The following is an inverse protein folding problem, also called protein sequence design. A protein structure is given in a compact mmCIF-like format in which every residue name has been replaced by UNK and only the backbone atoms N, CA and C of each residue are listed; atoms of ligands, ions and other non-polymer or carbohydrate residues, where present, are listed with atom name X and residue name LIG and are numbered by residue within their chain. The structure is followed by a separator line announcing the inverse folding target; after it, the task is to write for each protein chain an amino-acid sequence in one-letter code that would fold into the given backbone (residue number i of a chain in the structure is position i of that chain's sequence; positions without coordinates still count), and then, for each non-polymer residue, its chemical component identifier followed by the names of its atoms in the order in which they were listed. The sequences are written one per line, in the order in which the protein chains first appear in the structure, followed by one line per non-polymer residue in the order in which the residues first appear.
data_IF_741720203933
#
_entry.id   IF_741720203933
#
_cell.length_a   1.000
_cell.length_b   1.000
_cell.length_c   1.000
_cell.angle_alpha   90.00
_cell.angle_beta   90.00
_cell.angle_gamma   90.00
#
_symmetry.space_group_name_H-M   'P 1'
#
loop_
_entity.id
_entity.type
_entity.pdbx_description
1 polymer ?
#
# COMPACT_ATOMS: atom_id res chain seq x y z
N UNK A 1 -2.80 -41.74 11.91
CA UNK A 1 -3.79 -40.63 11.96
C UNK A 1 -3.54 -39.90 13.13
N UNK A 2 -2.92 -40.25 13.79
CA UNK A 2 -2.15 -39.21 15.34
C UNK A 2 -1.16 -38.00 14.32
N UNK A 3 -0.29 -38.22 13.53
CA UNK A 3 0.36 -37.39 12.76
C UNK A 3 -0.24 -35.89 12.41
N UNK A 4 -1.43 -36.08 11.96
CA UNK A 4 -2.17 -34.89 11.55
C UNK A 4 -2.73 -34.09 12.42
N UNK A 5 -3.40 -35.07 13.54
CA UNK A 5 -4.30 -34.13 14.61
C UNK A 5 -3.76 -32.82 14.87
N UNK A 6 -2.39 -32.19 14.95
CA UNK A 6 -2.22 -30.95 15.24
C UNK A 6 -2.53 -30.11 14.75
N UNK A 7 -2.29 -30.17 13.56
CA UNK A 7 -2.09 -30.02 12.50
C UNK A 7 -3.74 -29.15 12.24
N UNK A 8 -4.76 -30.43 12.47
CA UNK A 8 -6.70 -29.86 12.51
C UNK A 8 -6.56 -29.28 13.33
N UNK A 9 -6.13 -29.46 14.40
CA UNK A 9 -6.68 -28.68 15.56
C UNK A 9 -6.05 -27.16 15.13
N UNK A 10 -4.85 -27.21 15.06
CA UNK A 10 -4.50 -25.36 14.74
C UNK A 10 -4.98 -24.93 13.61
N UNK A 11 -5.25 -25.51 12.84
CA UNK A 11 -6.13 -25.22 11.25
C UNK A 11 -7.52 -24.64 11.89
N UNK A 12 -8.48 -25.52 12.61
CA UNK A 12 -9.39 -25.53 13.02
C UNK A 12 -9.30 -24.10 14.04
N UNK A 13 -8.90 -24.06 14.89
CA UNK A 13 -8.60 -23.03 15.78
C UNK A 13 -7.94 -21.99 15.04
N UNK A 14 -7.63 -21.77 13.67
CA UNK A 14 -7.37 -20.38 12.61
C UNK A 14 -8.26 -20.19 12.44
N UNK A 15 -9.40 -20.85 11.70
CA UNK A 15 -10.73 -20.94 11.13
C UNK A 15 -11.68 -20.50 12.28
N UNK A 16 -11.34 -20.29 13.17
CA UNK A 16 -12.06 -19.72 14.46
C UNK A 16 -12.14 -18.74 15.18
N UNK A 17 -10.77 -18.71 15.36
CA UNK A 17 -10.07 -17.46 15.23
C UNK A 17 -10.07 -16.04 14.05
N UNK A 18 -9.73 -16.36 13.14
CA UNK A 18 -10.02 -15.22 11.98
C UNK A 18 -10.75 -14.18 11.64
N UNK A 19 -12.49 -14.85 11.82
CA UNK A 19 -13.58 -14.25 12.14
C UNK A 19 -13.45 -13.67 12.70
N UNK A 20 -12.93 -12.86 13.54
CA UNK A 20 -12.94 -12.58 15.19
C UNK A 20 -11.83 -11.34 14.87
N UNK A 21 -10.93 -11.66 14.55
CA UNK A 21 -9.38 -10.32 14.02
C UNK A 21 -10.48 -9.35 12.91
N UNK A 22 -10.34 -8.49 13.60
CA UNK A 22 -11.18 -7.26 12.39
C UNK A 22 -10.15 -6.30 11.96
N UNK A 23 -9.45 -6.62 10.66
CA UNK A 23 -8.77 -5.84 10.48
C UNK A 23 -8.72 -4.06 10.47
N UNK A 24 -9.49 -3.74 10.73
CA UNK A 24 -9.40 -2.23 11.94
C UNK A 24 -8.79 -2.33 13.01
N UNK A 25 -8.95 -3.06 13.68
CA UNK A 25 -8.21 -3.23 15.32
C UNK A 25 -6.35 -2.82 14.67
N UNK A 26 -6.15 -2.38 15.65
CA UNK A 26 -4.20 -2.26 15.68
C UNK A 26 -3.86 -3.76 16.05
N UNK A 27 -4.11 -4.03 17.55
CA UNK A 27 -4.38 -5.06 18.08
C UNK A 27 -4.25 -6.40 17.04
N UNK A 28 -5.57 -6.82 16.49
CA UNK A 28 -5.50 -7.87 15.52
C UNK A 28 -3.92 -8.18 14.66
N UNK A 29 -4.10 -6.94 13.89
CA UNK A 29 -2.87 -6.34 13.02
C UNK A 29 -1.63 -6.85 13.55
N UNK A 30 -0.76 -5.88 14.95
CA UNK A 30 -0.07 -6.56 15.87
C UNK A 30 0.00 -7.86 15.92
N UNK A 31 -0.60 -8.70 16.25
CA UNK A 31 -0.24 -9.95 16.45
C UNK A 31 -0.14 -10.73 15.52
N UNK A 32 -1.00 -10.17 14.42
CA UNK A 32 -0.62 -11.18 13.36
C UNK A 32 0.74 -10.64 12.53
N UNK A 33 1.11 -9.77 12.62
CA UNK A 33 2.22 -9.42 12.09
C UNK A 33 3.63 -9.88 12.98
N UNK A 34 3.36 -10.09 14.30
CA UNK A 34 4.35 -10.79 15.44
C UNK A 34 4.74 -12.03 15.16
N UNK A 35 3.15 -12.60 14.68
CA UNK A 35 3.20 -13.91 14.66
C UNK A 35 3.89 -15.07 13.54
N UNK A 36 3.90 -13.71 12.22
CA UNK A 36 4.78 -13.57 10.96
C UNK A 36 5.48 -13.78 11.13
N UNK A 37 6.03 -12.88 12.13
CA UNK A 37 7.94 -12.19 12.01
C UNK A 37 8.22 -13.48 13.20
N UNK A 38 7.76 -13.64 13.86
CA UNK A 38 8.30 -15.28 14.79
C UNK A 38 8.58 -15.96 14.18
N UNK A 39 7.51 -16.98 12.95
CA UNK A 39 7.76 -17.84 11.84
C UNK A 39 8.79 -17.53 10.95
N UNK A 40 8.89 -16.66 10.73
CA UNK A 40 10.12 -15.89 9.23
C UNK A 40 11.24 -16.16 10.64
N UNK A 41 11.73 -15.70 11.83
CA UNK A 41 12.84 -15.59 11.88
C UNK A 41 13.65 -16.84 12.46
N UNK A 42 12.01 -17.91 13.12
CA UNK A 42 12.66 -19.51 13.00
C UNK A 42 12.71 -19.86 11.92
N UNK A 43 12.05 -19.93 10.92
CA UNK A 43 13.13 -20.26 9.19
C UNK A 43 13.92 -20.12 8.91
N UNK A 44 14.33 -18.90 9.39
CA UNK A 44 15.72 -18.46 8.72
C UNK A 44 17.02 -19.00 9.73
N UNK A 45 16.59 -19.11 11.04
CA UNK A 45 17.51 -20.12 12.06
C UNK A 45 17.66 -21.20 11.89
N UNK A 46 16.83 -22.10 11.31
CA UNK A 46 16.89 -23.35 10.56
C UNK A 46 16.94 -23.69 9.56
N UNK A 47 17.00 -22.42 8.52
CA UNK A 47 17.75 -22.03 7.06
C UNK A 47 19.58 -22.14 7.48
N UNK A 48 20.02 -21.48 8.28
CA UNK A 48 21.33 -20.99 8.58
C UNK A 48 21.86 -22.37 8.77
N UNK A 49 20.95 -22.68 10.00
CA UNK A 49 22.22 -24.27 11.02
C UNK A 49 21.31 -25.37 10.43
N UNK A 50 20.55 -25.84 9.14
CA UNK A 50 20.56 -27.30 8.61
C UNK A 50 21.09 -27.08 7.80
N UNK A 51 20.67 -26.39 6.91
CA UNK A 51 20.29 -26.36 5.49
C UNK A 51 21.58 -26.22 4.50
N UNK A 52 22.58 -25.40 5.20
CA UNK A 52 23.92 -24.69 4.94
C UNK A 52 24.50 -25.70 4.44
N UNK A 53 25.67 -26.02 3.10
CA UNK A 53 26.34 -26.82 3.19
C UNK A 53 27.83 -26.42 3.28
N UNK A 54 29.04 -26.91 3.63
CA UNK A 54 30.04 -27.23 4.49
C UNK A 54 30.77 -25.91 3.95
N UNK A 55 31.33 -25.01 4.06
CA UNK A 55 31.58 -23.84 3.65
C UNK A 55 33.42 -24.74 3.12
N UNK A 56 33.46 -24.56 1.22
CA UNK A 56 34.30 -25.21 0.65
C UNK A 56 34.15 -24.85 -1.02
N UNK A 57 34.64 -25.10 -2.01
CA UNK A 57 35.18 -25.22 -3.11
C UNK A 57 33.87 -25.89 -3.95
N UNK A 58 32.84 -26.39 -3.39
CA UNK A 58 31.87 -27.51 -3.49
C UNK A 58 31.01 -26.94 -4.43
N UNK A 59 30.78 -27.30 -5.17
CA UNK A 59 29.24 -26.47 -6.64
C UNK A 59 27.94 -26.12 -5.92
N UNK A 60 27.35 -26.67 -4.60
CA UNK A 60 26.30 -26.70 -4.20
C UNK A 60 26.92 -25.59 -2.77
N UNK A 61 27.88 -25.14 -2.66
CA UNK A 61 28.57 -24.19 -1.51
C UNK A 61 28.36 -23.18 -2.28
N UNK A 62 29.17 -22.85 -3.97
CA UNK A 62 29.06 -21.99 -4.59
C UNK A 62 27.79 -21.57 -5.02
N UNK A 63 26.48 -22.40 -5.09
CA UNK A 63 24.94 -21.71 -4.87
C UNK A 63 24.41 -21.47 -3.88
N UNK A 64 24.70 -22.38 -3.02
CA UNK A 64 23.98 -22.40 -1.92
C UNK A 64 23.77 -21.02 -0.87
N UNK A 65 25.25 -20.59 -1.10
CA UNK A 65 25.36 -18.77 0.01
C UNK A 65 24.61 -17.92 -0.90
N UNK A 66 24.78 -17.53 -2.08
CA UNK A 66 24.27 -16.85 -2.92
C UNK A 66 22.88 -16.49 -2.64
N UNK A 67 22.39 -18.03 -2.77
CA UNK A 67 21.06 -18.32 -2.71
C UNK A 67 20.45 -17.79 -1.20
N UNK A 68 21.40 -18.19 -0.24
CA UNK A 68 21.58 -18.01 1.17
C UNK A 68 21.32 -15.95 1.29
N UNK A 69 22.22 -15.88 0.54
CA UNK A 69 22.26 -14.04 0.78
C UNK A 69 21.01 -13.47 0.11
N UNK A 70 20.51 -13.74 -1.41
CA UNK A 70 18.99 -13.33 -1.68
C UNK A 70 18.18 -13.91 -0.67
N UNK A 71 18.06 -14.86 -0.46
CA UNK A 71 16.90 -15.07 0.82
C UNK A 71 16.77 -14.08 1.76
N UNK A 72 17.70 -13.87 3.06
CA UNK A 72 18.44 -13.07 3.91
C UNK A 72 17.64 -11.92 3.08
N UNK A 73 18.20 -11.38 2.20
CA UNK A 73 17.65 -9.77 1.55
C UNK A 73 16.33 -9.95 1.43
N UNK A 74 15.40 -10.54 0.87
CA UNK A 74 13.90 -10.97 0.88
C UNK A 74 13.26 -11.23 2.04
N UNK A 75 14.27 -11.36 3.10
CA UNK A 75 13.42 -11.88 4.40
C UNK A 75 13.39 -10.43 5.28
N UNK A 76 14.66 -9.32 4.97
CA UNK A 76 14.82 -8.35 5.50
C UNK A 76 13.39 -7.16 4.85
N UNK A 77 13.58 -7.48 3.39
CA UNK A 77 12.11 -6.57 2.77
C UNK A 77 10.63 -6.86 3.45
N UNK A 78 10.40 -8.54 3.50
CA UNK A 78 9.29 -8.91 4.21
C UNK A 78 9.32 -8.33 5.68
N UNK A 79 9.99 -8.31 6.41
CA UNK A 79 10.51 -8.04 7.74
C UNK A 79 9.70 -6.21 7.90
N UNK A 80 10.50 -5.75 7.04
CA UNK A 80 10.43 -4.07 6.76
C UNK A 80 8.83 -3.79 5.87
N UNK A 81 8.16 -5.07 4.87
CA UNK A 81 7.34 -4.75 5.12
C UNK A 81 5.66 -4.86 5.82
N UNK A 82 6.17 -6.17 6.60
CA UNK A 82 5.47 -6.45 7.75
C UNK A 82 5.40 -5.28 8.67
N UNK A 83 6.16 -4.38 9.02
CA UNK A 83 6.35 -3.37 9.71
C UNK A 83 5.85 -2.30 9.51
N UNK A 84 5.75 -1.34 8.27
CA UNK A 84 4.74 -0.82 7.66
C UNK A 84 3.14 -0.67 7.88
N UNK A 85 2.98 -2.13 7.30
CA UNK A 85 1.60 -2.59 7.63
C UNK A 85 1.02 -3.12 9.29
N UNK A 86 2.04 -3.28 9.95
CA UNK A 86 1.70 -3.36 11.20
C UNK A 86 0.55 -2.17 11.89
N UNK A 87 0.72 -0.94 11.38
CA UNK A 87 -0.30 -0.21 11.69
C UNK A 87 -0.69 1.10 10.37
N UNK A 88 -2.60 1.06 10.85
CA UNK A 88 -3.03 2.08 10.19
C UNK A 88 -3.30 3.18 10.55
N UNK A 89 -3.53 4.40 9.79
CA UNK A 89 -3.62 5.32 10.68
C UNK A 89 -5.11 6.10 9.64
N UNK A 90 -6.18 5.61 10.38
CA UNK A 90 -7.79 6.38 9.58
C UNK A 90 -7.71 7.42 10.35
N UNK A 91 -8.15 8.40 9.45
CA UNK A 91 -8.03 9.80 9.63
C UNK A 91 -9.34 10.27 9.35
N UNK A 92 -10.44 9.22 8.74
CA UNK A 92 -12.04 9.34 8.82
C UNK A 92 -12.89 10.42 9.60
N UNK A 93 -12.39 10.27 10.78
CA UNK A 93 -13.06 10.94 12.22
C UNK A 93 -12.65 12.15 11.94
N UNK A 94 -11.35 12.54 11.85
CA UNK A 94 -10.81 14.20 11.68
C UNK A 94 -11.49 14.83 10.44
N UNK A 95 -11.47 14.16 9.33
CA UNK A 95 -12.25 14.82 7.69
C UNK A 95 -13.98 14.68 8.45
N UNK A 96 -14.46 13.84 8.70
CA UNK A 96 -16.15 13.63 9.46
C UNK A 96 -16.10 14.76 10.34
N UNK A 97 -15.31 15.48 11.30
CA UNK A 97 -15.63 16.45 11.91
C UNK A 97 -15.13 17.70 11.34
N UNK A 98 -14.66 17.65 10.28
CA UNK A 98 -14.12 19.42 9.57
C UNK A 98 -15.61 19.27 8.49
N UNK A 99 -16.05 18.12 8.15
CA UNK A 99 -17.11 18.15 6.86
C UNK A 99 -18.70 18.93 8.45
N UNK A 100 -18.42 18.12 9.00
CA UNK A 100 -19.47 18.70 10.12
C UNK A 100 -20.08 19.72 10.28
N UNK A 101 -18.76 20.81 10.52
CA UNK A 101 -18.60 22.41 10.70
C UNK A 101 -19.44 23.17 9.98
N UNK A 102 -19.88 22.38 9.04
CA UNK A 102 -20.85 23.09 7.98
C UNK A 102 -20.14 24.45 7.08
N UNK A 103 -19.26 24.55 7.57
CA UNK A 103 -18.79 25.44 6.30
C UNK A 103 -17.05 25.74 6.52
N UNK A 104 -16.83 25.94 5.03
CA UNK A 104 -15.57 25.84 5.12
C UNK A 104 -14.67 27.43 5.17
N UNK A 105 -13.77 27.71 6.10
CA UNK A 105 -13.53 28.98 6.71
C UNK A 105 -13.85 29.65 5.71
N UNK A 106 -13.68 31.57 5.70
CA UNK A 106 -14.23 32.08 4.61
C UNK A 106 -12.82 32.34 3.97
N UNK A 107 -11.62 32.11 4.69
CA UNK A 107 -10.52 32.52 4.21
C UNK A 107 -9.65 31.34 3.69
N UNK A 108 -10.15 30.38 3.13
CA UNK A 108 -9.52 29.33 2.73
C UNK A 108 -8.47 29.36 1.45
N UNK A 109 -7.17 28.80 2.12
CA UNK A 109 -6.03 29.34 1.29
C UNK A 109 -6.42 28.60 -0.66
N UNK A 110 -6.00 29.68 -1.81
CA UNK A 110 -6.21 29.01 -2.55
C UNK A 110 -5.17 28.02 -3.08
N UNK A 111 -6.24 27.31 -3.88
CA UNK A 111 -5.62 25.65 -4.47
C UNK A 111 -5.36 25.86 -5.66
N UNK A 112 -4.33 25.32 -6.32
CA UNK A 112 -4.20 25.08 -7.77
C UNK A 112 -3.84 23.60 -8.07
N UNK A 113 -5.10 23.12 -8.83
CA UNK A 113 -4.81 21.79 -9.50
C UNK A 113 -4.39 21.43 -10.79
N UNK A 114 -3.24 21.18 -10.52
CA UNK A 114 -2.46 20.54 -11.93
C UNK A 114 -3.19 18.99 -12.32
N UNK A 115 -3.31 19.26 -14.15
CA UNK A 115 -3.77 18.01 -14.31
C UNK A 115 -2.90 17.74 -15.70
N UNK A 116 -1.69 16.62 -15.14
CA UNK A 116 -0.55 16.98 -16.38
C UNK A 116 -1.11 16.22 -17.25
N UNK A 117 -0.86 15.98 -18.44
CA UNK A 117 -1.40 15.10 -19.40
C UNK A 117 -0.14 14.61 -20.81
N UNK A 118 0.06 13.96 -21.52
CA UNK A 118 0.72 14.10 -22.70
C UNK A 118 0.23 13.25 -23.93
N UNK A 119 -0.16 12.06 -23.70
CA UNK A 119 -0.76 11.84 -24.92
C UNK A 119 -2.45 11.07 -24.67
N UNK A 120 -2.95 11.59 -23.43
CA UNK A 120 -4.47 10.57 -23.16
C UNK A 120 -5.34 11.24 -23.83
N UNK A 121 -6.47 10.23 -24.24
CA UNK A 121 -7.91 10.39 -25.02
C UNK A 121 -8.53 11.61 -24.61
N UNK A 122 -9.56 12.53 -25.29
CA UNK A 122 -10.20 13.09 -25.12
C UNK A 122 -11.17 12.92 -23.94
N UNK A 123 -11.92 11.90 -24.11
CA UNK A 123 -12.82 11.23 -23.30
C UNK A 123 -12.57 11.30 -21.80
N UNK A 124 -10.97 11.07 -21.47
CA UNK A 124 -10.52 10.58 -20.10
C UNK A 124 -9.85 12.34 -19.69
N UNK A 125 -9.49 13.22 -20.44
CA UNK A 125 -9.19 14.44 -19.68
C UNK A 125 -10.24 15.10 -19.58
N UNK A 126 -11.46 14.93 -20.46
CA UNK A 126 -12.78 15.96 -20.31
C UNK A 126 -13.28 15.93 -18.78
N UNK A 127 -13.37 14.05 -18.58
CA UNK A 127 -14.21 14.09 -17.24
C UNK A 127 -13.17 14.43 -16.03
N UNK A 128 -11.75 14.18 -16.26
CA UNK A 128 -10.77 14.46 -15.63
C UNK A 128 -11.31 15.96 -15.71
N UNK A 129 -11.53 16.95 -16.34
CA UNK A 129 -11.50 18.61 -16.19
C UNK A 129 -12.50 18.49 -15.13
N UNK A 130 -13.91 18.09 -15.84
CA UNK A 130 -14.94 18.29 -15.22
C UNK A 130 -14.74 17.91 -13.89
N UNK A 131 -14.90 16.87 -13.37
CA UNK A 131 -14.54 16.47 -11.86
C UNK A 131 -13.44 17.54 -11.23
N UNK A 132 -12.59 18.17 -11.84
CA UNK A 132 -11.70 19.22 -11.13
C UNK A 132 -12.43 20.48 -11.16
N UNK A 133 -13.31 20.93 -11.87
CA UNK A 133 -13.73 22.22 -12.04
C UNK A 133 -15.21 21.76 -11.08
N UNK A 134 -15.63 20.89 -10.91
CA UNK A 134 -16.41 20.67 -9.98
C UNK A 134 -16.61 20.04 -8.81
N UNK A 135 -15.13 20.97 -7.95
CA UNK A 135 -14.84 20.76 -6.89
C UNK A 135 -15.76 21.59 -6.33
N UNK A 136 -16.19 20.71 -4.52
CA UNK A 136 -16.90 21.73 -3.53
C UNK A 136 -16.01 22.74 -2.71
N UNK A 137 -15.39 23.47 -2.95
CA UNK A 137 -14.32 24.56 -2.43
C UNK A 137 -14.38 25.74 -2.66
N UNK A 138 -14.36 26.64 -2.14
CA UNK A 138 -14.82 27.86 -2.39
C UNK A 138 -13.18 29.03 -3.28
N UNK A 139 -12.02 28.36 -3.16
CA UNK A 139 -10.68 29.75 -3.90
C UNK A 139 -9.96 27.90 -4.24
N UNK A 140 -10.50 28.12 -5.73
CA UNK A 140 -9.69 27.18 -6.41
C UNK A 140 -9.21 27.45 -7.76
N UNK A 141 -8.67 26.71 -8.22
CA UNK A 141 -8.29 26.96 -9.72
C UNK A 141 -7.74 25.83 -10.46
N UNK A 142 -7.94 25.65 -11.92
CA UNK A 142 -7.78 24.32 -12.14
C UNK A 142 -6.76 24.65 -14.04
N UNK A 143 -5.51 23.99 -13.67
CA UNK A 143 -4.44 24.04 -14.88
C UNK A 143 -4.18 22.98 -15.56
N UNK A 144 -4.65 23.10 -17.15
CA UNK A 144 -4.18 21.64 -18.04
C UNK A 144 -2.66 22.06 -18.75
N UNK A 145 -1.52 21.35 -18.00
CA UNK A 145 -0.69 21.40 -18.20
C UNK A 145 -0.12 20.03 -19.45
N UNK A 146 -0.55 20.85 -20.82
CA UNK A 146 -0.38 19.74 -21.65
C UNK A 146 1.19 19.65 -22.49
N UNK A 147 2.17 19.02 -22.54
CA UNK A 147 3.47 18.48 -22.83
C UNK A 147 3.20 18.59 -24.83
N UNK A 148 2.16 17.72 -25.11
CA UNK A 148 1.54 17.72 -26.58
C UNK A 148 1.15 19.27 -27.07
N UNK A 149 1.23 19.72 -26.74
CA UNK A 149 0.44 21.36 -27.40
C UNK A 149 -0.72 20.88 -28.16
N UNK A 150 -1.81 20.32 -27.87
CA UNK A 150 -3.06 19.73 -28.37
C UNK A 150 -3.97 21.27 -28.43
N UNK A 151 -3.95 21.70 -29.93
CA UNK A 151 -4.88 22.48 -29.75
C UNK A 151 -6.50 22.32 -29.51
N UNK A 152 -7.11 20.94 -29.37
CA UNK A 152 -8.21 20.34 -29.04
C UNK A 152 -8.14 20.50 -27.65
N UNK A 153 -6.91 20.30 -26.89
CA UNK A 153 -6.81 20.36 -25.24
C UNK A 153 -7.12 21.94 -24.76
N UNK A 154 -6.31 22.75 -25.55
CA UNK A 154 -6.41 24.01 -25.40
C UNK A 154 -8.07 24.80 -25.46
N UNK A 155 -8.91 24.18 -26.04
CA UNK A 155 -10.00 24.56 -26.11
C UNK A 155 -11.28 24.29 -25.52
N UNK A 156 -10.73 22.44 -25.35
CA UNK A 156 -11.77 22.05 -24.12
C UNK A 156 -10.86 22.43 -22.86
N UNK A 157 -10.10 23.16 -22.34
CA UNK A 157 -9.94 24.10 -21.29
C UNK A 157 -10.24 25.02 -21.20
N UNK A 158 -10.87 26.03 -22.05
CA UNK A 158 -11.10 26.92 -22.58
C UNK A 158 -12.92 26.62 -22.34
N UNK A 159 -13.72 26.10 -23.12
CA UNK A 159 -14.95 25.90 -22.88
C UNK A 159 -15.49 25.12 -21.32
N UNK A 160 -14.35 24.47 -20.74
CA UNK A 160 -14.44 23.99 -19.36
C UNK A 160 -14.37 25.00 -18.07
N UNK A 161 -13.57 26.35 -18.53
CA UNK A 161 -13.46 27.66 -17.83
C UNK A 161 -11.82 27.45 -16.87
N UNK A 162 -10.96 26.90 -17.33
CA UNK A 162 -9.84 26.17 -16.66
C UNK A 162 -8.75 26.54 -17.79
#
# INVERSE_FOLDING_TARGET
MAAFAPGLVAFGACLAILPLLHREQTLARVMMTGMSFVLLVHYFAWRVTHTLPPPGLTADALVGYPFMLAEAASMIAVCLSLLFLSRTIDRSPEVNAILRRSRLPANAPLVDVFICTYNEEKAILERTIIGATGLNYPNYRVWVLDDGRRLWLRRLAQELGC
#
